data_IF_355364974109
#
_entry.id   IF_355364974109
#
_cell.length_a   1.000
_cell.length_b   1.000
_cell.length_c   1.000
_cell.angle_alpha   90.00
_cell.angle_beta   90.00
_cell.angle_gamma   90.00
#
_symmetry.space_group_name_H-M   'P 1'
#
loop_
_entity.id
_entity.type
_entity.pdbx_description
1 polymer ?
#
# COMPACT_ATOMS: atom_id res chain seq x y z
N UNK A 1 1.52 -17.17 3.38
CA UNK A 1 2.16 -16.53 1.76
C UNK A 1 0.62 -15.78 1.87
N UNK A 2 0.89 -14.48 1.18
CA UNK A 2 -0.41 -13.54 0.87
C UNK A 2 -0.54 -13.82 -0.10
N UNK A 3 -1.81 -13.90 -0.36
CA UNK A 3 -3.15 -14.26 -1.91
C UNK A 3 -3.04 -13.29 -2.68
N UNK A 4 -3.23 -13.45 -3.79
CA UNK A 4 -4.22 -12.28 -5.07
C UNK A 4 -5.21 -11.39 -3.93
N UNK A 5 -6.41 -12.60 -3.74
CA UNK A 5 -7.95 -12.21 -3.54
C UNK A 5 -7.30 -11.30 -2.12
N UNK A 6 -6.15 -11.97 -1.12
CA UNK A 6 -6.00 -10.62 -0.29
C UNK A 6 -5.58 -8.91 -0.65
N UNK A 7 -4.62 -9.28 -1.89
CA UNK A 7 -4.53 -7.71 -2.05
C UNK A 7 -5.26 -7.12 -2.85
N UNK A 8 -6.17 -7.76 -3.46
CA UNK A 8 -7.39 -7.11 -4.14
C UNK A 8 -8.15 -6.40 -2.92
N UNK A 9 -8.54 -7.10 -1.55
CA UNK A 9 -9.42 -6.60 -0.55
C UNK A 9 -8.53 -5.41 -0.22
N UNK A 10 -7.29 -5.52 0.23
CA UNK A 10 -6.40 -4.51 0.53
C UNK A 10 -6.41 -2.87 -0.39
N UNK A 11 -6.27 -3.39 -1.84
CA UNK A 11 -6.39 -2.16 -2.65
C UNK A 11 -7.74 -1.33 -2.72
N UNK A 12 -8.86 -2.12 -2.27
CA UNK A 12 -9.93 -1.57 -2.25
C UNK A 12 -9.84 -0.64 -0.89
N UNK A 13 -9.39 -0.44 -0.12
CA UNK A 13 -9.64 0.78 0.59
C UNK A 13 -8.76 1.88 0.22
N UNK A 14 -8.22 2.02 -0.96
CA UNK A 14 -7.75 3.10 -1.89
C UNK A 14 -9.05 3.59 -2.81
N UNK A 15 -8.72 4.70 -3.44
CA UNK A 15 -9.82 5.48 -3.87
C UNK A 15 -9.52 4.78 -5.19
N UNK A 16 -10.85 4.89 -6.38
CA UNK A 16 -9.72 4.70 -7.63
C UNK A 16 -9.33 4.81 -8.64
N UNK A 17 -8.89 6.41 -8.17
CA UNK A 17 -7.69 7.11 -8.53
C UNK A 17 -6.59 7.28 -8.37
N UNK A 18 -6.40 6.08 -7.27
CA UNK A 18 -5.13 6.35 -6.80
C UNK A 18 -4.23 5.06 -8.01
N UNK A 19 -2.30 5.17 -7.63
CA UNK A 19 -1.69 4.83 -8.56
C UNK A 19 -0.81 4.04 -7.50
N UNK A 20 -0.74 3.35 -8.06
CA UNK A 20 0.25 2.47 -7.39
C UNK A 20 1.73 1.52 -7.55
N UNK A 21 2.71 1.55 -7.24
CA UNK A 21 4.16 1.54 -7.40
C UNK A 21 4.33 0.66 -6.96
N UNK A 22 4.91 -0.89 -7.16
CA UNK A 22 6.08 -1.73 -6.91
C UNK A 22 6.96 -1.06 -5.85
N UNK A 23 7.07 -1.55 -5.16
CA UNK A 23 8.57 -1.43 -4.33
C UNK A 23 9.14 -2.87 -3.90
N UNK A 24 10.49 -2.97 -4.15
CA UNK A 24 11.36 -3.75 -3.72
C UNK A 24 12.35 -3.28 -3.36
N UNK A 25 12.92 -3.11 -1.94
CA UNK A 25 13.64 -3.36 -1.21
C UNK A 25 14.01 -3.77 0.11
N UNK A 26 14.31 -3.29 1.31
CA UNK A 26 14.25 -3.76 2.57
C UNK A 26 12.26 -4.18 3.14
N UNK A 27 11.11 -3.89 2.25
CA UNK A 27 10.22 -4.78 2.39
C UNK A 27 9.62 -4.57 0.86
N UNK A 28 8.94 -5.76 0.80
CA UNK A 28 8.09 -6.17 -0.91
C UNK A 28 6.62 -5.73 -0.23
N UNK A 29 6.51 -4.79 -1.12
CA UNK A 29 4.64 -3.97 -0.84
C UNK A 29 4.56 -3.21 -2.25
N UNK A 30 3.26 -2.53 -2.25
CA UNK A 30 2.83 -1.11 -2.91
C UNK A 30 2.47 -0.09 -2.32
N UNK A 31 3.22 0.88 -2.73
CA UNK A 31 3.18 2.36 -2.42
C UNK A 31 1.96 3.01 -3.48
N UNK A 32 0.66 3.59 -2.50
CA UNK A 32 -0.09 3.88 -3.29
C UNK A 32 -0.69 5.30 -2.90
N UNK A 33 -0.30 6.14 -3.84
CA UNK A 33 -0.70 7.63 -4.19
C UNK A 33 -1.54 7.90 -4.92
N UNK A 34 -1.79 9.05 -4.42
CA UNK A 34 -3.57 9.69 -5.16
C UNK A 34 -3.18 10.56 -6.54
N UNK A 35 -3.88 10.56 -7.79
CA UNK A 35 -4.00 11.04 -8.63
C UNK A 35 -3.59 11.91 -8.59
N UNK A 36 -2.35 12.53 -9.73
CA UNK A 36 -1.86 14.55 -9.85
C UNK A 36 -1.05 14.65 -8.67
N UNK A 37 -0.70 13.93 -7.77
CA UNK A 37 -0.32 14.57 -6.27
C UNK A 37 0.69 13.48 -6.12
N UNK A 38 1.96 13.30 -7.09
CA UNK A 38 3.10 13.07 -6.97
C UNK A 38 3.51 13.38 -5.24
N UNK A 39 4.44 12.70 -4.54
CA UNK A 39 4.74 13.32 -3.07
C UNK A 39 3.71 12.91 -2.30
N UNK A 40 2.34 12.76 -2.31
CA UNK A 40 1.10 12.50 -1.11
C UNK A 40 0.74 11.43 -1.11
N UNK A 41 1.41 10.31 -0.65
CA UNK A 41 1.59 9.03 -0.49
C UNK A 41 0.08 8.32 0.55
N UNK A 42 -0.87 7.68 -0.11
CA UNK A 42 -2.16 7.64 0.86
C UNK A 42 -1.75 6.55 1.63
N UNK A 43 -1.27 5.86 1.49
CA UNK A 43 -0.25 4.13 2.54
C UNK A 43 0.94 3.21 1.63
N UNK A 44 0.70 2.43 2.50
CA UNK A 44 1.73 1.43 1.94
C UNK A 44 1.02 -0.19 2.30
N UNK A 45 0.80 -1.17 1.53
CA UNK A 45 0.55 -2.03 1.17
C UNK A 45 1.51 -3.26 1.48
N UNK A 46 2.22 -3.60 2.71
CA UNK A 46 3.13 -4.82 2.87
C UNK A 46 2.81 -5.76 2.19
N UNK A 47 3.72 -6.82 1.20
CA UNK A 47 3.23 -7.80 0.71
C UNK A 47 4.38 -8.62 1.48
N UNK A 48 5.40 -8.32 1.96
CA UNK A 48 6.25 -9.34 3.06
C UNK A 48 5.79 -9.32 4.37
N UNK A 49 6.86 -10.39 5.59
CA UNK A 49 6.63 -10.05 6.85
C UNK A 49 7.10 -8.07 7.16
N UNK A 50 6.73 -7.81 7.32
CA UNK A 50 6.73 -6.17 8.12
C UNK A 50 7.02 -6.56 9.75
N UNK A 51 7.74 -6.08 9.96
CA UNK A 51 8.63 -5.09 11.60
C UNK A 51 7.22 -4.81 12.23
N UNK A 52 6.53 -4.29 11.57
CA UNK A 52 5.61 -2.95 12.47
C UNK A 52 3.85 -3.54 12.99
N UNK A 53 4.33 -3.88 14.07
CA UNK A 53 2.79 -4.58 14.83
C UNK A 53 1.55 -5.42 13.95
N UNK A 54 2.13 -5.88 13.21
CA UNK A 54 0.97 -6.79 12.13
C UNK A 54 0.23 -6.24 11.25
N UNK A 55 0.38 -5.04 11.00
CA UNK A 55 -0.39 -3.78 10.06
C UNK A 55 -0.35 -4.84 8.79
N UNK A 56 -0.84 -5.10 8.37
CA UNK A 56 -0.77 -5.60 6.90
C UNK A 56 -0.83 -4.25 5.52
N UNK A 57 -1.36 -3.33 5.82
CA UNK A 57 -1.37 -2.01 5.43
C UNK A 57 -1.73 -0.69 6.33
N UNK A 58 -0.64 0.22 5.66
CA UNK A 58 -0.63 1.17 6.98
C UNK A 58 -1.09 2.60 5.92
N UNK A 59 -1.96 2.98 6.07
CA UNK A 59 -3.04 4.11 5.49
C UNK A 59 -1.94 5.69 6.35
N UNK A 60 -1.93 6.61 5.41
CA UNK A 60 -1.35 7.55 6.19
C UNK A 60 -2.32 8.59 6.06
N UNK A 61 -2.88 9.37 6.73
CA UNK A 61 -3.70 9.72 7.28
C UNK A 61 -3.20 11.50 6.51
N UNK A 62 -3.89 12.20 5.64
CA UNK A 62 -4.48 13.58 4.70
C UNK A 62 -3.16 14.28 6.05
N UNK A 63 -2.39 15.00 5.91
CA UNK A 63 -2.13 15.50 6.91
C UNK A 63 -1.70 17.36 6.53
#
# INVERSE_FOLDING_TARGET
MRTIAWLRQELEKFPDDAVCFAYEGEVIGLIVERAGQRLQSQGVIYCSESDDDGKETKLLDDA
#
